data_IF_786889877224
#
_entry.id   IF_786889877224
#
_cell.length_a   1.000
_cell.length_b   1.000
_cell.length_c   1.000
_cell.angle_alpha   90.00
_cell.angle_beta   90.00
_cell.angle_gamma   90.00
#
_symmetry.space_group_name_H-M   'P 1'
#
loop_
_entity.id
_entity.type
_entity.pdbx_description
1 polymer ?
#
# COMPACT_ATOMS: atom_id res chain seq x y z
N UNK A 1 -18.05 -25.15 -45.57
CA UNK A 1 -18.08 -24.15 -45.15
C UNK A 1 -18.28 -24.35 -42.98
N UNK A 2 -16.99 -24.39 -42.75
CA UNK A 2 -16.53 -24.63 -41.58
C UNK A 2 -16.39 -23.43 -40.15
N UNK A 3 -17.42 -23.54 -39.48
CA UNK A 3 -17.40 -22.02 -39.30
C UNK A 3 -16.45 -22.42 -37.63
N UNK A 4 -15.06 -21.07 -37.56
CA UNK A 4 -14.48 -21.38 -36.68
C UNK A 4 -15.06 -20.93 -35.46
N UNK A 5 -15.08 -21.61 -34.43
CA UNK A 5 -15.11 -21.05 -33.19
C UNK A 5 -15.06 -20.79 -32.24
N UNK A 6 -14.76 -19.27 -31.50
CA UNK A 6 -14.04 -18.40 -31.32
C UNK A 6 -13.28 -19.65 -30.15
N UNK A 7 -11.67 -19.83 -29.92
CA UNK A 7 -11.20 -20.13 -28.87
C UNK A 7 -11.03 -19.08 -27.75
N UNK A 8 -11.73 -18.89 -26.97
CA UNK A 8 -11.50 -18.49 -25.63
C UNK A 8 -10.79 -18.26 -25.09
N UNK A 9 -9.53 -17.84 -24.70
CA UNK A 9 -8.05 -18.57 -23.97
C UNK A 9 -9.11 -18.08 -22.53
N UNK A 10 -9.24 -19.39 -21.80
CA UNK A 10 -9.56 -19.92 -20.73
C UNK A 10 -8.55 -18.88 -19.90
N UNK A 11 -8.97 -18.13 -19.06
CA UNK A 11 -8.30 -17.21 -17.60
C UNK A 11 -7.66 -18.34 -17.22
N UNK A 12 -5.96 -18.19 -16.54
CA UNK A 12 -5.47 -18.88 -15.65
C UNK A 12 -6.19 -18.71 -14.48
N UNK A 13 -6.79 -19.76 -13.48
CA UNK A 13 -7.11 -19.88 -12.71
C UNK A 13 -5.97 -20.12 -11.71
N UNK A 14 -5.95 -19.92 -10.20
CA UNK A 14 -5.39 -20.05 -9.41
C UNK A 14 -5.95 -20.30 -7.71
N UNK A 15 -5.77 -20.92 -6.82
CA UNK A 15 -6.70 -21.91 -6.00
C UNK A 15 -5.71 -21.57 -4.55
N UNK A 16 -5.85 -21.42 -3.79
CA UNK A 16 -5.21 -22.18 -2.33
C UNK A 16 -5.26 -21.32 -0.97
N UNK A 17 -4.42 -21.68 -0.12
CA UNK A 17 -4.53 -20.67 0.97
C UNK A 17 -3.29 -19.67 0.67
N UNK A 18 -3.57 -18.49 0.54
CA UNK A 18 -2.67 -17.42 0.35
C UNK A 18 -1.93 -17.22 1.65
N UNK A 19 -0.59 -16.62 1.46
CA UNK A 19 0.25 -16.04 2.19
C UNK A 19 0.27 -14.74 1.84
N UNK A 20 -0.28 -14.01 2.96
CA UNK A 20 -0.41 -12.15 2.87
C UNK A 20 1.21 -12.02 2.78
N UNK A 21 1.29 -11.11 1.49
CA UNK A 21 2.45 -10.30 1.37
C UNK A 21 2.56 -8.90 2.12
N UNK A 22 1.42 -7.89 1.30
CA UNK A 22 1.08 -6.46 1.82
C UNK A 22 -0.62 -6.46 1.95
N UNK A 23 -1.14 -4.99 1.80
CA UNK A 23 -2.78 -5.10 2.32
C UNK A 23 -3.15 -5.40 0.37
N UNK A 24 -2.21 -5.48 -0.58
CA UNK A 24 -2.77 -5.75 -2.02
C UNK A 24 -1.87 -6.99 -2.35
N UNK A 25 -0.93 -7.37 -1.80
CA UNK A 25 -0.36 -8.26 -2.33
C UNK A 25 -0.41 -9.88 -1.57
N UNK A 26 -0.99 -10.59 -2.68
CA UNK A 26 -1.02 -12.27 -2.00
C UNK A 26 -0.34 -13.20 -2.53
N UNK A 27 0.65 -14.02 -2.30
CA UNK A 27 0.71 -15.45 -2.92
C UNK A 27 0.20 -16.62 -2.88
N UNK A 28 0.14 -16.86 -3.93
CA UNK A 28 -1.60 -17.94 -4.25
C UNK A 28 -0.47 -19.19 -4.97
N UNK A 29 -0.23 -20.22 -4.45
CA UNK A 29 0.17 -21.39 -5.32
C UNK A 29 1.38 -21.46 -5.88
N UNK A 30 2.22 -20.49 -4.61
CA UNK A 30 3.56 -19.95 -5.28
C UNK A 30 3.81 -18.60 -6.14
N UNK A 31 2.48 -17.97 -6.68
CA UNK A 31 2.52 -16.93 -7.38
C UNK A 31 2.36 -15.53 -6.88
N UNK A 32 3.13 -14.53 -7.32
CA UNK A 32 2.60 -13.26 -6.68
C UNK A 32 1.48 -12.66 -7.42
N UNK A 33 0.53 -12.59 -6.64
CA UNK A 33 -0.83 -11.24 -7.00
C UNK A 33 -0.71 -10.43 -6.75
N UNK A 34 -1.32 -9.27 -7.54
CA UNK A 34 -1.19 -8.41 -6.91
C UNK A 34 -2.85 -8.17 -7.10
N UNK A 35 -3.60 -7.68 -6.22
CA UNK A 35 -5.11 -7.07 -6.44
C UNK A 35 -5.13 -6.37 -7.29
N UNK A 36 -6.36 -6.65 -8.27
CA UNK A 36 -6.73 -5.67 -9.44
C UNK A 36 -7.51 -4.71 -8.88
N UNK A 37 -7.46 -3.25 -9.34
CA UNK A 37 -7.81 -2.07 -8.93
C UNK A 37 -7.89 -1.84 -7.79
N UNK A 38 -7.41 -1.88 -6.88
CA UNK A 38 -7.02 -1.38 -5.54
C UNK A 38 -5.47 -0.91 -5.37
N UNK A 39 -5.89 -0.14 -4.09
CA UNK A 39 -4.62 0.04 -3.42
C UNK A 39 -4.37 0.35 -2.13
N UNK A 40 -3.57 -0.56 -1.29
CA UNK A 40 -3.37 -0.21 0.08
C UNK A 40 -2.00 0.06 0.69
N UNK A 41 -2.28 0.77 1.67
CA UNK A 41 -0.86 1.47 2.50
C UNK A 41 0.18 0.74 2.31
N UNK A 42 1.38 0.66 1.71
CA UNK A 42 2.48 -0.17 1.90
C UNK A 42 2.71 -0.38 3.40
N UNK A 43 3.40 -1.88 3.51
CA UNK A 43 3.72 -2.27 5.05
C UNK A 43 4.21 -0.94 6.11
N UNK A 44 5.15 -0.50 5.69
CA UNK A 44 6.19 0.51 6.20
C UNK A 44 5.71 2.13 6.24
N UNK A 45 4.46 2.17 5.61
CA UNK A 45 3.58 3.75 5.73
C UNK A 45 2.99 3.83 7.12
N UNK A 46 3.07 4.87 7.21
CA UNK A 46 1.82 5.75 8.06
C UNK A 46 1.08 6.44 7.40
N UNK A 47 -0.01 6.46 7.91
CA UNK A 47 -1.01 7.36 7.82
C UNK A 47 -1.48 8.53 8.81
N UNK A 48 -2.58 9.53 8.78
CA UNK A 48 -2.91 10.54 10.33
C UNK A 48 -4.22 9.91 9.92
N UNK A 49 -4.34 10.32 11.62
CA UNK A 49 -6.00 10.22 12.15
C UNK A 49 -6.69 11.41 12.09
N UNK A 50 -8.10 11.31 12.11
CA UNK A 50 -8.54 12.41 12.33
C UNK A 50 -8.06 13.62 13.39
N UNK A 51 -7.13 13.20 14.41
CA UNK A 51 -6.37 14.25 15.59
C UNK A 51 -4.80 14.53 14.76
N UNK A 52 -4.64 14.40 13.88
CA UNK A 52 -3.64 14.51 12.62
C UNK A 52 -2.31 13.32 13.54
N UNK A 53 -2.45 12.59 14.46
CA UNK A 53 -1.90 11.70 14.77
C UNK A 53 -1.00 10.88 13.87
N UNK A 54 -0.05 10.18 13.55
CA UNK A 54 0.15 9.59 12.45
C UNK A 54 0.40 7.75 13.54
N UNK A 55 0.16 7.06 12.53
CA UNK A 55 -0.10 5.55 12.98
C UNK A 55 -0.04 4.68 11.98
N UNK A 56 0.47 3.39 12.36
CA UNK A 56 1.17 2.54 11.03
C UNK A 56 0.09 1.68 10.49
N UNK A 57 -0.29 2.36 9.66
CA UNK A 57 -1.54 2.18 8.49
C UNK A 57 -1.04 0.76 7.37
N UNK A 58 -0.35 0.65 7.40
CA UNK A 58 0.54 -0.28 6.14
C UNK A 58 0.12 -1.80 6.91
N UNK A 59 1.11 -1.65 8.32
CA UNK A 59 1.52 -2.78 8.86
C UNK A 59 -0.20 -3.08 9.21
N UNK A 60 -0.98 -2.23 9.69
CA UNK A 60 -2.44 -2.88 9.91
C UNK A 60 -3.07 -2.88 8.96
N UNK A 61 -3.43 -2.50 7.55
CA UNK A 61 -3.57 -3.04 6.70
C UNK A 61 -3.56 -4.45 5.60
N UNK A 62 -1.71 -4.78 6.33
CA UNK A 62 -1.84 -5.84 5.81
C UNK A 62 -1.88 -6.72 7.07
N UNK A 63 -2.09 -6.67 8.44
CA UNK A 63 -2.62 -7.50 9.51
C UNK A 63 -4.51 -7.71 9.24
N UNK A 64 -5.14 -6.75 8.91
CA UNK A 64 -6.41 -6.90 8.44
C UNK A 64 -6.96 -8.34 6.92
N UNK A 65 -6.03 -7.84 6.07
CA UNK A 65 -5.67 -9.15 5.08
C UNK A 65 -5.53 -10.20 5.89
N UNK A 66 -4.45 -10.89 6.44
CA UNK A 66 -3.97 -11.36 6.99
C UNK A 66 -4.99 -12.01 8.01
N UNK A 67 -5.80 -11.19 9.01
CA UNK A 67 -7.09 -11.92 9.74
C UNK A 67 -7.87 -12.58 9.01
N UNK A 68 -8.22 -11.55 7.41
CA UNK A 68 -9.69 -12.17 6.71
C UNK A 68 -9.08 -13.58 5.63
N UNK A 69 -8.06 -13.43 5.51
CA UNK A 69 -7.60 -14.74 4.72
C UNK A 69 -7.26 -15.73 5.42
N UNK A 70 -6.78 -15.54 6.80
CA UNK A 70 -6.10 -16.76 7.34
C UNK A 70 -6.59 -18.25 7.45
N UNK A 71 -5.98 -19.33 6.59
CA UNK A 71 -6.71 -20.61 6.76
C UNK A 71 -7.59 -20.99 6.04
N UNK A 72 -7.90 -19.58 4.71
CA UNK A 72 -8.81 -19.81 3.81
C UNK A 72 -8.51 -19.88 2.74
N UNK A 73 -9.14 -20.77 1.79
CA UNK A 73 -8.65 -21.00 0.12
C UNK A 73 -9.69 -20.25 -0.47
N UNK A 74 -8.53 -18.79 -1.21
CA UNK A 74 -9.31 -18.00 -2.05
C UNK A 74 -8.96 -18.74 -3.69
N UNK A 75 -10.11 -18.09 -4.36
CA UNK A 75 -9.63 -18.49 -6.40
C UNK A 75 -9.86 -16.82 -6.37
N UNK A 76 -8.47 -16.95 -7.44
CA UNK A 76 -7.74 -15.76 -8.46
C UNK A 76 -8.09 -16.26 -9.56
N UNK A 77 -8.55 -15.16 -10.10
CA UNK A 77 -8.76 -15.31 -11.87
C UNK A 77 -7.62 -14.26 -12.08
N UNK A 78 -6.61 -14.71 -13.11
CA UNK A 78 -5.43 -13.57 -13.95
C UNK A 78 -5.98 -12.98 -14.93
N UNK A 79 -6.28 -11.60 -14.71
CA UNK A 79 -6.87 -10.26 -15.48
C UNK A 79 -6.00 -10.09 -16.53
N UNK A 80 -4.89 -10.92 -17.13
CA UNK A 80 -4.12 -10.67 -18.01
C UNK A 80 -2.91 -9.52 -17.81
N UNK A 81 -2.95 -8.87 -17.00
CA UNK A 81 -1.84 -7.94 -16.80
C UNK A 81 -0.83 -8.41 -15.87
N UNK A 82 0.37 -7.28 -15.91
CA UNK A 82 1.30 -7.51 -15.12
C UNK A 82 1.36 -5.79 -14.43
N UNK A 83 1.89 -6.02 -12.97
CA UNK A 83 2.15 -5.31 -12.20
C UNK A 83 3.88 -5.92 -11.91
N UNK A 84 4.84 -5.46 -12.51
CA UNK A 84 6.18 -6.08 -12.45
C UNK A 84 6.35 -7.49 -12.48
N UNK A 85 6.87 -8.23 -11.53
CA UNK A 85 6.99 -9.33 -11.38
C UNK A 85 5.75 -9.88 -11.25
N UNK A 86 4.68 -9.64 -11.00
CA UNK A 86 2.91 -9.65 -10.27
C UNK A 86 2.17 -10.07 -11.16
N UNK A 87 1.43 -11.31 -11.27
CA UNK A 87 0.37 -11.13 -12.03
C UNK A 87 -0.74 -10.05 -11.54
N UNK A 88 -1.51 -9.52 -12.06
CA UNK A 88 -2.73 -8.39 -11.55
C UNK A 88 -3.77 -9.20 -11.92
N UNK A 89 -4.34 -9.86 -10.37
CA UNK A 89 -5.44 -10.91 -10.62
C UNK A 89 -6.90 -9.99 -9.66
N UNK A 90 -7.95 -10.88 -9.97
CA UNK A 90 -8.78 -10.86 -8.85
C UNK A 90 -9.31 -12.15 -8.23
N UNK A 91 -9.27 -12.15 -6.56
CA UNK A 91 -9.43 -12.65 -5.95
C UNK A 91 -10.79 -13.07 -4.97
N UNK A 92 -11.40 -13.74 -4.91
CA UNK A 92 -12.78 -14.18 -4.23
C UNK A 92 -12.47 -15.33 -3.10
N UNK A 93 -13.31 -15.41 -1.85
CA UNK A 93 -13.32 -15.84 -0.65
C UNK A 93 -14.75 -16.22 -0.54
N UNK A 94 -15.01 -17.26 -0.81
CA UNK A 94 -16.64 -18.07 -0.69
C UNK A 94 -17.33 -17.13 -1.61
N UNK A 95 -17.10 -16.72 -2.37
CA UNK A 95 -17.60 -15.98 -3.60
C UNK A 95 -17.68 -14.42 -3.54
N UNK A 96 -16.63 -14.43 -2.47
CA UNK A 96 -17.38 -12.59 -1.81
C UNK A 96 -15.66 -12.22 -2.73
N UNK A 97 -15.27 -11.20 -3.34
CA UNK A 97 -14.47 -10.09 -4.21
C UNK A 97 -13.66 -9.40 -2.84
N UNK A 98 -12.49 -10.64 -2.63
CA UNK A 98 -11.45 -9.69 -1.64
C UNK A 98 -11.31 -8.06 -1.48
N UNK A 99 -10.83 -7.76 -2.84
CA UNK A 99 -10.33 -6.08 -2.86
C UNK A 99 -11.79 -5.42 -2.41
N UNK A 100 -13.06 -5.81 -2.54
CA UNK A 100 -14.10 -5.09 -2.29
C UNK A 100 -13.89 -5.57 -0.20
N UNK A 101 -14.23 -6.60 0.21
CA UNK A 101 -13.86 -6.73 1.81
C UNK A 101 -12.57 -5.90 2.26
N UNK A 102 -11.56 -5.69 1.52
CA UNK A 102 -10.50 -4.70 1.99
C UNK A 102 -10.66 -3.62 1.91
N UNK A 103 -10.99 -3.13 0.69
CA UNK A 103 -11.91 -1.81 0.88
C UNK A 103 -12.99 -1.10 1.97
N UNK A 104 -13.93 -2.04 1.99
CA UNK A 104 -15.12 -2.01 3.24
C UNK A 104 -14.41 -1.88 4.72
N UNK A 105 -13.58 -2.88 4.39
CA UNK A 105 -12.61 -2.52 5.97
C UNK A 105 -11.94 -0.93 6.23
N UNK A 106 -11.80 -0.75 5.28
CA UNK A 106 -10.90 0.46 4.85
C UNK A 106 -9.04 0.38 5.17
N UNK A 107 -8.84 -0.91 4.64
CA UNK A 107 -7.25 -1.71 4.31
C UNK A 107 -7.15 -1.29 2.84
N UNK A 108 -7.63 -0.69 2.20
CA UNK A 108 -7.32 -0.27 0.53
C UNK A 108 -8.63 0.68 0.12
N UNK A 109 -8.09 1.19 -1.01
CA UNK A 109 -8.48 2.27 -1.63
C UNK A 109 -9.10 1.86 -3.26
N UNK A 110 -10.29 2.30 -4.00
CA UNK A 110 -10.82 2.25 -4.93
C UNK A 110 -9.35 2.90 -5.49
N UNK A 111 -8.42 1.90 -6.88
CA UNK A 111 -7.89 2.83 -7.71
C UNK A 111 -9.04 2.65 -9.31
N UNK A 112 -9.89 3.80 -9.34
CA UNK A 112 -10.99 4.01 -10.34
C UNK A 112 -10.59 3.75 -11.68
N UNK A 113 -9.25 3.81 -12.22
CA UNK A 113 -9.15 4.06 -13.34
C UNK A 113 -8.84 2.56 -13.86
N UNK A 114 -8.19 2.19 -12.92
CA UNK A 114 -8.33 -0.07 -13.43
C UNK A 114 -9.52 -0.18 -12.68
N UNK A 115 -10.14 -0.07 -11.99
CA UNK A 115 -11.42 -0.70 -11.42
C UNK A 115 -12.28 -0.57 -12.51
N UNK A 116 -12.37 0.78 -13.36
CA UNK A 116 -13.29 0.84 -14.63
C UNK A 116 -13.18 -0.06 -15.86
N UNK A 117 -11.41 -0.38 -15.96
CA UNK A 117 -11.07 -1.25 -16.87
C UNK A 117 -11.39 -2.59 -16.42
N UNK A 118 -11.25 -3.30 -15.29
CA UNK A 118 -12.30 -4.74 -15.15
C UNK A 118 -13.73 -4.69 -14.86
N UNK A 119 -14.12 -3.38 -14.62
CA UNK A 119 -15.69 -3.69 -14.72
C UNK A 119 -16.33 -3.82 -13.26
N UNK A 120 -15.38 -3.11 -12.29
CA UNK A 120 -15.18 -3.81 -11.03
C UNK A 120 -15.90 -1.98 -10.47
N UNK A 121 -15.23 -0.80 -11.45
CA UNK A 121 -15.76 0.95 -10.80
C UNK A 121 -17.00 0.71 -9.30
N UNK A 122 -18.14 0.45 -10.22
CA UNK A 122 -19.47 0.43 -9.15
C UNK A 122 -19.14 -0.24 -7.93
N UNK A 123 -18.96 -1.47 -7.82
CA UNK A 123 -18.85 -1.93 -6.73
C UNK A 123 -17.47 -1.68 -5.65
N UNK A 124 -16.25 -0.98 -6.04
CA UNK A 124 -15.64 -0.53 -5.59
C UNK A 124 -15.95 0.82 -4.83
N UNK A 125 -16.58 1.44 -5.33
CA UNK A 125 -16.87 2.93 -5.34
C UNK A 125 -18.35 2.71 -4.59
N UNK A 126 -19.25 1.82 -4.36
CA UNK A 126 -19.48 1.24 -3.06
C UNK A 126 -19.60 0.92 -1.56
N UNK A 127 -18.08 -0.07 -1.90
CA UNK A 127 -17.50 -0.13 -1.09
C UNK A 127 -16.69 0.65 -0.05
N UNK A 128 -16.23 1.62 -1.12
CA UNK A 128 -15.85 3.02 -0.58
C UNK A 128 -16.53 4.33 0.02
N UNK A 129 -17.86 3.75 -0.14
CA UNK A 129 -18.87 4.85 0.28
C UNK A 129 -18.80 4.39 1.75
N UNK A 130 -19.19 2.97 2.05
CA UNK A 130 -19.22 2.47 3.18
C UNK A 130 -18.53 2.61 4.29
N UNK A 131 -17.06 2.41 3.46
CA UNK A 131 -15.77 2.66 4.29
C UNK A 131 -15.50 3.89 4.47
N UNK A 132 -16.26 5.09 4.13
CA UNK A 132 -15.93 6.23 4.51
C UNK A 132 -16.84 6.89 5.20
N UNK A 133 -18.43 6.71 5.45
CA UNK A 133 -19.47 6.64 6.18
C UNK A 133 -19.08 5.69 7.89
N UNK A 134 -18.13 4.55 7.75
CA UNK A 134 -17.93 4.08 9.06
C UNK A 134 -16.72 4.57 9.45
N UNK A 135 -16.09 5.86 9.43
CA UNK A 135 -14.50 6.42 9.35
C UNK A 135 -13.57 5.16 9.20
N UNK A 136 -13.66 4.04 8.54
CA UNK A 136 -13.12 2.95 9.05
C UNK A 136 -11.54 2.89 7.89
N UNK A 137 -10.41 2.24 9.03
CA UNK A 137 -9.07 2.30 8.96
C UNK A 137 -8.48 3.50 8.10
N UNK A 138 -8.23 3.78 6.73
CA UNK A 138 -7.41 4.45 6.49
C UNK A 138 -8.55 5.96 5.80
N UNK A 139 -9.25 5.70 6.18
CA UNK A 139 -10.98 6.83 5.96
C UNK A 139 -11.42 7.50 7.46
N UNK A 140 -10.61 6.69 8.54
CA UNK A 140 -10.71 7.79 9.59
C UNK A 140 -9.75 9.05 10.23
N UNK A 141 -9.18 9.12 9.02
CA UNK A 141 -8.42 10.66 8.89
C UNK A 141 -8.35 11.45 7.52
N UNK A 142 -7.41 12.15 7.12
CA UNK A 142 -7.20 12.97 6.66
C UNK A 142 -6.57 11.96 4.93
N UNK A 143 -7.59 11.65 4.41
CA UNK A 143 -6.94 10.86 3.03
C UNK A 143 -5.35 11.48 2.39
N UNK A 144 -4.75 11.03 3.39
CA UNK A 144 -2.94 11.11 2.72
C UNK A 144 -3.28 10.74 1.11
N UNK A 145 -2.98 10.95 0.34
CA UNK A 145 -2.66 10.43 -1.09
C UNK A 145 -1.84 9.57 -0.44
N UNK A 146 -2.39 8.42 -0.88
CA UNK A 146 -1.37 7.04 -0.96
C UNK A 146 -0.30 7.27 -1.98
N UNK A 147 0.79 7.58 -1.55
CA UNK A 147 1.75 7.91 -2.51
C UNK A 147 1.68 6.96 -3.91
N UNK A 148 1.34 7.21 -4.78
CA UNK A 148 1.68 7.07 -6.30
C UNK A 148 1.41 6.08 -7.17
N UNK A 149 0.21 5.23 -6.73
CA UNK A 149 0.10 3.92 -7.95
C UNK A 149 -1.33 4.31 -8.49
N UNK A 150 -2.39 5.04 -7.75
CA UNK A 150 -3.50 4.95 -8.60
C UNK A 150 -3.47 6.36 -9.27
N UNK A 151 -2.61 7.15 -9.04
CA UNK A 151 -2.51 8.49 -9.40
C UNK A 151 -1.76 8.61 -10.21
N UNK A 152 -1.66 8.87 -11.89
CA UNK A 152 -0.43 9.41 -12.54
C UNK A 152 -0.41 10.78 -12.05
N UNK A 153 0.92 10.91 -11.63
CA UNK A 153 1.16 11.81 -11.19
C UNK A 153 0.72 13.32 -10.91
N UNK A 154 -0.42 13.68 -11.01
CA UNK A 154 -0.82 15.02 -10.60
C UNK A 154 -0.04 15.39 -9.51
N UNK A 155 0.96 16.59 -9.05
CA UNK A 155 1.91 16.40 -8.64
C UNK A 155 1.35 16.54 -7.39
N UNK A 156 2.38 15.20 -6.64
CA UNK A 156 2.23 14.47 -5.21
C UNK A 156 2.18 16.17 -4.33
N UNK A 157 1.24 16.34 -3.77
CA UNK A 157 1.31 17.15 -2.67
C UNK A 157 2.03 16.38 -2.11
N UNK A 158 3.52 16.60 -1.95
CA UNK A 158 4.35 15.68 -1.68
C UNK A 158 4.43 16.45 0.22
N UNK A 159 3.83 15.59 1.39
CA UNK A 159 4.48 15.87 2.45
C UNK A 159 5.60 15.43 2.36
N UNK A 160 6.46 16.84 1.72
CA UNK A 160 8.20 16.83 1.99
C UNK A 160 8.27 17.18 3.30
N UNK A 161 8.94 16.10 3.52
CA UNK A 161 9.36 16.44 5.06
C UNK A 161 9.80 17.73 5.23
N UNK A 162 9.81 18.71 6.25
CA UNK A 162 9.40 20.07 6.20
C UNK A 162 10.98 20.37 5.97
N UNK A 163 11.89 21.20 4.90
CA UNK A 163 12.67 21.27 4.61
C UNK A 163 13.35 22.32 6.39
N UNK A 164 12.72 22.50 7.33
CA UNK A 164 13.24 23.02 8.26
C UNK A 164 12.98 21.78 9.33
N UNK A 165 13.26 21.65 10.26
CA UNK A 165 12.54 20.78 11.38
C UNK A 165 11.69 21.11 12.44
N UNK A 166 10.59 20.29 12.36
CA UNK A 166 9.29 20.64 13.28
C UNK A 166 10.17 20.95 14.45
N UNK A 167 10.95 21.05 15.21
CA UNK A 167 11.52 21.58 16.45
C UNK A 167 12.96 22.01 16.59
N UNK A 168 13.62 22.42 17.36
CA UNK A 168 15.07 22.71 17.42
C UNK A 168 15.42 21.39 17.77
N UNK A 169 14.89 20.44 18.60
CA UNK A 169 15.57 18.91 19.08
C UNK A 169 15.40 17.95 17.88
N UNK A 170 14.67 18.44 17.08
CA UNK A 170 14.47 17.52 15.67
C UNK A 170 15.74 17.32 14.60
N UNK A 171 16.73 16.96 14.83
CA UNK A 171 17.96 17.39 14.04
C UNK A 171 18.41 16.26 13.61
N UNK A 172 17.83 15.21 13.49
CA UNK A 172 17.93 13.78 13.17
C UNK A 172 17.37 13.41 11.24
N UNK A 173 18.63 13.32 10.65
CA UNK A 173 17.66 13.42 9.49
C UNK A 173 17.74 11.82 8.82
N UNK A 174 16.60 11.51 8.38
CA UNK A 174 16.41 10.14 7.91
C UNK A 174 16.19 10.42 6.38
N UNK A 175 16.84 9.49 6.11
CA UNK A 175 16.64 8.91 4.29
C UNK A 175 16.53 7.59 4.05
N UNK A 176 15.68 7.23 2.92
CA UNK A 176 15.29 5.88 2.40
C UNK A 176 16.12 5.73 1.14
N UNK A 177 16.58 4.89 1.12
CA UNK A 177 18.08 4.48 -0.30
C UNK A 177 17.67 2.99 -0.31
N UNK A 178 18.63 2.48 -1.53
CA UNK A 178 18.36 1.11 -2.25
C UNK A 178 19.25 0.24 -0.81
N UNK A 179 20.51 0.80 0.08
CA UNK A 179 20.74 0.67 1.06
C UNK A 179 19.28 0.20 2.80
N UNK A 180 18.20 0.78 2.32
CA UNK A 180 17.36 0.48 3.25
C UNK A 180 16.94 2.06 4.26
N UNK A 181 16.09 2.04 5.11
CA UNK A 181 16.34 3.29 5.99
C UNK A 181 16.79 3.80 7.06
N UNK A 182 17.64 4.53 6.78
CA UNK A 182 19.22 4.75 7.33
C UNK A 182 18.96 6.27 8.00
N UNK A 183 19.35 6.51 9.11
CA UNK A 183 19.33 8.06 10.03
C UNK A 183 20.70 8.45 10.39
N UNK A 184 20.97 9.68 10.13
CA UNK A 184 21.95 10.52 9.96
C UNK A 184 22.29 11.73 11.27
N UNK A 185 22.91 11.16 11.87
CA UNK A 185 23.84 12.37 13.10
C UNK A 185 23.89 13.87 12.72
N UNK A 186 23.89 14.76 13.47
CA UNK A 186 24.36 15.84 13.41
C UNK A 186 26.32 15.72 13.25
N UNK A 187 26.61 16.21 12.39
CA UNK A 187 28.32 15.36 12.63
C UNK A 187 28.71 14.59 11.71
N UNK A 188 27.90 13.65 11.58
CA UNK A 188 28.19 12.26 10.62
C UNK A 188 28.53 13.21 9.17
N UNK A 189 29.57 11.79 8.60
CA UNK A 189 30.00 12.38 7.59
C UNK A 189 28.86 12.68 5.75
N UNK A 190 28.04 11.90 6.28
CA UNK A 190 26.67 12.20 5.15
C UNK A 190 25.82 12.73 5.66
N UNK A 191 25.92 13.68 6.58
CA UNK A 191 24.84 13.95 7.40
C UNK A 191 23.97 15.39 6.21
N UNK A 192 25.53 16.17 5.95
CA UNK A 192 24.51 17.63 5.14
C UNK A 192 24.67 17.27 4.25
N UNK A 193 24.85 15.59 3.28
CA UNK A 193 24.35 15.48 1.98
C UNK A 193 22.61 15.05 2.11
N UNK A 194 22.29 14.46 3.00
CA UNK A 194 20.60 14.47 3.38
C UNK A 194 19.88 15.75 3.09
N UNK A 195 19.17 15.70 1.54
CA UNK A 195 18.45 17.25 1.85
C UNK A 195 16.72 16.57 1.26
N UNK A 196 16.22 17.21 2.69
CA UNK A 196 14.99 17.22 3.36
C UNK A 196 14.07 17.76 2.60
N UNK A 197 13.83 17.01 1.48
CA UNK A 197 12.82 17.41 0.69
C UNK A 197 11.92 16.68 -0.49
N UNK A 198 11.84 15.56 0.23
CA UNK A 198 11.17 13.92 -0.67
C UNK A 198 10.55 13.35 0.95
N UNK A 199 9.49 12.52 -0.04
CA UNK A 199 8.89 11.71 0.53
C UNK A 199 9.93 10.36 1.29
N UNK A 200 10.79 10.06 0.76
CA UNK A 200 11.77 9.19 1.22
C UNK A 200 12.43 9.99 2.37
N UNK A 201 11.94 11.19 2.96
CA UNK A 201 13.42 11.48 4.29
C UNK A 201 11.90 12.01 5.31
N UNK A 202 12.30 11.78 6.45
CA UNK A 202 12.18 12.18 7.68
C UNK A 202 13.01 12.77 8.70
N UNK A 203 12.19 13.49 9.72
CA UNK A 203 12.91 14.12 10.77
C UNK A 203 12.94 13.61 12.16
N UNK A 204 13.84 13.39 12.62
CA UNK A 204 13.38 12.44 14.01
C UNK A 204 14.17 13.44 15.12
N UNK A 205 12.98 13.49 16.44
CA UNK A 205 13.61 14.24 17.62
C UNK A 205 14.67 13.39 18.61
N UNK A 206 14.88 12.05 18.45
CA UNK A 206 15.38 11.32 19.40
C UNK A 206 16.37 10.02 18.26
N UNK A 207 17.61 9.55 19.05
CA UNK A 207 17.51 8.03 18.07
C UNK A 207 16.69 7.01 18.33
N UNK A 208 15.81 6.77 19.79
CA UNK A 208 14.95 6.38 19.83
C UNK A 208 13.88 6.14 19.47
N UNK A 209 13.30 7.13 18.82
CA UNK A 209 12.19 7.67 17.90
C UNK A 209 12.74 6.94 16.64
N UNK A 210 13.85 7.02 15.99
CA UNK A 210 14.30 6.42 14.64
C UNK A 210 14.26 5.11 14.77
N UNK A 211 14.86 4.70 15.80
CA UNK A 211 14.72 3.27 15.92
C UNK A 211 13.68 2.34 16.19
N UNK A 212 12.91 2.91 16.98
CA UNK A 212 10.91 2.53 16.99
C UNK A 212 10.65 2.59 15.79
N UNK A 213 10.45 3.69 15.11
CA UNK A 213 10.37 3.57 13.35
C UNK A 213 10.87 2.98 12.48
N UNK A 214 12.19 1.55 12.55
CA UNK A 214 12.36 0.98 12.02
C UNK A 214 13.30 1.06 11.24
N UNK A 215 14.35 2.22 11.55
CA UNK A 215 15.74 2.98 11.12
C UNK A 215 16.54 2.62 11.49
N UNK A 216 17.65 2.49 11.00
CA UNK A 216 19.05 1.76 11.59
C UNK A 216 20.12 3.37 11.23
N UNK A 217 21.00 3.50 12.17
CA UNK A 217 22.05 4.06 12.22
C UNK A 217 23.00 4.42 11.23
N UNK A 218 23.25 5.39 10.12
CA UNK A 218 23.93 5.50 9.20
C UNK A 218 25.71 4.74 9.83
N UNK A 219 26.46 3.62 8.92
CA UNK A 219 27.72 3.89 9.05
C UNK A 219 28.45 5.36 9.52
N UNK A 220 29.49 5.20 10.20
CA UNK A 220 30.82 5.79 9.59
C UNK A 220 31.88 5.72 8.92
#
# INVERSE_FOLDING_TARGET
MLLALPVWAAQRELSGVPRVIDGDTLEVAGQRIRLGGIDAPEMQEDCLNNSGQRWACGAWATEVAQAMLAGRTVQCVDLGQRSYDRIVGRCYLGGQDVAVALIEAGAARPCLRFAREQGQEQAYLRAEQQAKRANAGVYGGPLNPIAGFCEPSRATVSISAPAVPPSADCVIKGNVSSNGRIYHMPGQRHYDQVTMRSDQTRWFCSEAEARAAGWRRARQ
#
